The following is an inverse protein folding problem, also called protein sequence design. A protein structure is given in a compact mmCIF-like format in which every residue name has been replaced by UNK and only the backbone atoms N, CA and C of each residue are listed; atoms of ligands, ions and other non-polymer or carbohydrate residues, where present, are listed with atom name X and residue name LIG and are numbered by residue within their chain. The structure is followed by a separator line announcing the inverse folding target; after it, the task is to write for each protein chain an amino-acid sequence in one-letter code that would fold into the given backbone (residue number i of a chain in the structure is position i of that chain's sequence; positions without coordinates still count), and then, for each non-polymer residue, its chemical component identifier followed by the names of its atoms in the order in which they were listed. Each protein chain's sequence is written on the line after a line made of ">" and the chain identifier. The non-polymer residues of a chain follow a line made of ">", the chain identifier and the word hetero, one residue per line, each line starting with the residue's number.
data_IF_429138794936
#
_entry.id   IF_429138794936
#
_cell.length_a   1.000
_cell.length_b   1.000
_cell.length_c   1.000
_cell.angle_alpha   90.00
_cell.angle_beta   90.00
_cell.angle_gamma   90.00
#
_symmetry.space_group_name_H-M   'P 1'
#
loop_
_entity.id
_entity.type
_entity.pdbx_description
1 polymer ?
#
# COMPACT_ATOMS: atom_id res chain seq x y z
N UNK A 1 40.08 10.23 13.29
CA UNK A 1 41.16 9.38 13.91
C UNK A 1 41.26 8.52 12.37
N UNK A 2 42.79 8.64 11.78
CA UNK A 2 42.97 7.10 11.00
C UNK A 2 42.58 5.69 11.86
N UNK A 3 42.05 4.99 10.83
CA UNK A 3 41.54 3.65 11.38
C UNK A 3 42.90 3.07 11.90
N UNK A 4 43.87 3.24 11.30
CA UNK A 4 44.94 2.85 11.57
C UNK A 4 45.88 3.09 12.69
N UNK A 5 45.35 4.46 13.05
CA UNK A 5 46.36 5.04 14.26
C UNK A 5 45.39 4.72 15.95
N UNK A 6 43.95 4.41 15.28
CA UNK A 6 43.10 4.00 16.22
C UNK A 6 43.52 2.61 16.55
N UNK A 7 44.10 1.49 15.64
CA UNK A 7 44.36 0.61 16.28
C UNK A 7 45.51 0.11 16.67
N UNK A 8 46.99 1.26 16.73
CA UNK A 8 48.19 1.11 17.33
C UNK A 8 47.73 1.92 18.40
N UNK A 9 46.25 2.86 18.91
CA UNK A 9 46.48 3.67 20.41
C UNK A 9 45.97 2.06 20.95
N UNK A 10 45.17 1.42 20.67
CA UNK A 10 44.48 0.37 21.60
C UNK A 10 45.55 -0.94 21.16
N UNK A 11 45.97 -1.14 20.52
CA UNK A 11 47.43 -1.80 20.73
C UNK A 11 48.31 -1.47 21.88
N UNK A 12 48.48 -0.25 21.85
CA UNK A 12 49.15 0.13 23.50
C UNK A 12 48.69 0.40 24.50
N UNK A 13 47.65 -0.58 24.74
CA UNK A 13 46.57 -0.60 26.20
C UNK A 13 47.13 -1.99 26.99
N UNK A 14 47.30 -1.72 27.80
CA UNK A 14 47.20 -3.16 28.49
C UNK A 14 46.08 -3.64 28.38
N UNK A 15 46.80 -4.89 28.34
CA UNK A 15 45.70 -6.59 28.31
C UNK A 15 44.29 -6.58 28.72
N UNK A 16 44.55 -6.10 29.93
CA UNK A 16 43.20 -5.98 30.72
C UNK A 16 42.12 -4.79 30.25
N UNK A 17 42.80 -4.02 29.84
CA UNK A 17 42.10 -2.93 29.00
C UNK A 17 41.44 -3.10 27.74
N UNK A 18 42.73 -3.33 26.92
CA UNK A 18 42.21 -4.16 25.13
C UNK A 18 41.15 -4.81 25.40
N UNK A 19 41.09 -5.80 26.44
CA UNK A 19 39.90 -6.69 26.49
C UNK A 19 38.58 -6.49 26.35
N UNK A 20 38.61 -5.88 27.44
CA UNK A 20 37.03 -4.94 27.68
C UNK A 20 36.53 -4.04 26.52
N UNK A 21 37.40 -3.33 26.02
CA UNK A 21 37.24 -2.68 24.66
C UNK A 21 36.76 -3.59 23.56
N UNK A 22 37.48 -4.48 23.11
CA UNK A 22 37.22 -5.62 22.04
C UNK A 22 35.98 -6.03 22.07
N UNK A 23 35.71 -6.39 23.59
CA UNK A 23 34.77 -7.22 23.42
C UNK A 23 33.57 -6.47 23.37
N UNK A 24 33.43 -5.29 24.27
CA UNK A 24 32.32 -4.40 23.90
C UNK A 24 31.93 -4.01 22.79
N UNK A 25 33.09 -3.62 21.68
CA UNK A 25 32.91 -3.35 20.28
C UNK A 25 32.34 -4.55 19.25
N UNK A 26 32.85 -5.98 19.99
CA UNK A 26 32.55 -7.03 19.54
C UNK A 26 31.19 -7.39 19.48
N UNK A 27 30.57 -7.52 20.91
CA UNK A 27 29.25 -7.60 21.38
C UNK A 27 28.22 -6.66 21.19
N UNK A 28 28.59 -5.05 21.02
CA UNK A 28 27.78 -4.28 20.20
C UNK A 28 27.70 -4.10 18.75
N UNK A 29 28.88 -4.44 18.38
CA UNK A 29 28.82 -4.93 16.75
C UNK A 29 27.63 -5.89 16.48
N UNK A 30 27.79 -7.10 16.83
CA UNK A 30 27.09 -8.40 16.87
C UNK A 30 25.50 -8.08 16.57
N UNK A 31 24.71 -6.85 18.07
CA UNK A 31 24.14 -7.15 18.15
C UNK A 31 23.46 -6.09 17.10
N UNK A 32 24.31 -4.90 16.88
CA UNK A 32 23.63 -3.89 15.94
C UNK A 32 23.69 -5.01 14.73
N UNK A 33 23.98 -5.68 13.80
CA UNK A 33 24.03 -6.59 13.17
C UNK A 33 22.70 -7.25 13.10
N UNK A 34 22.84 -7.63 14.26
CA UNK A 34 21.54 -9.04 14.70
C UNK A 34 19.85 -8.06 13.93
N UNK A 35 19.84 -6.47 14.66
CA UNK A 35 18.93 -5.56 14.74
C UNK A 35 18.50 -5.52 13.32
N UNK A 36 19.81 -4.61 12.72
CA UNK A 36 19.64 -4.75 11.02
C UNK A 36 19.44 -5.77 10.31
N UNK A 37 19.65 -6.86 10.71
CA UNK A 37 19.11 -7.97 9.74
C UNK A 37 17.77 -8.14 9.61
N UNK A 38 17.28 -7.70 11.21
CA UNK A 38 15.66 -8.15 11.70
C UNK A 38 15.23 -7.14 11.22
N UNK A 39 15.49 -5.66 11.03
CA UNK A 39 14.82 -4.31 10.35
C UNK A 39 15.06 -4.77 9.09
N UNK A 40 15.69 -5.11 7.99
CA UNK A 40 15.99 -5.36 6.59
C UNK A 40 15.13 -6.21 6.41
N UNK A 41 14.90 -7.99 7.25
CA UNK A 41 13.79 -8.67 6.61
C UNK A 41 12.39 -8.16 7.07
N UNK A 42 12.47 -7.54 8.00
CA UNK A 42 10.79 -7.01 8.69
C UNK A 42 10.03 -5.83 7.26
N UNK A 43 11.46 -5.34 6.32
CA UNK A 43 11.01 -4.02 5.24
C UNK A 43 10.63 -4.88 4.26
N UNK A 44 11.83 -5.78 4.17
CA UNK A 44 11.37 -6.74 2.68
C UNK A 44 10.22 -7.25 2.85
N UNK A 45 9.73 -7.94 3.74
CA UNK A 45 8.14 -8.32 3.99
C UNK A 45 6.98 -7.44 4.11
N UNK A 46 7.34 -6.30 4.62
CA UNK A 46 6.76 -4.79 4.12
C UNK A 46 6.36 -4.69 2.70
N UNK A 47 7.38 -4.56 2.28
CA UNK A 47 7.61 -3.95 0.85
C UNK A 47 6.42 -5.04 -0.29
N UNK A 48 6.74 -6.79 0.19
CA UNK A 48 6.02 -7.74 -0.64
C UNK A 48 4.86 -8.04 -0.31
N UNK A 49 3.96 -7.66 1.26
CA UNK A 49 2.62 -7.06 1.24
C UNK A 49 1.80 -5.83 0.53
N UNK A 50 2.94 -5.03 0.72
CA UNK A 50 2.68 -3.59 -0.44
C UNK A 50 2.20 -3.96 -1.59
N UNK A 51 3.42 -4.31 -1.95
CA UNK A 51 3.05 -5.11 -3.43
C UNK A 51 1.70 -5.85 -3.99
N UNK A 52 1.77 -7.12 -3.13
CA UNK A 52 0.15 -7.66 -3.11
C UNK A 52 -0.75 -6.87 -2.64
N UNK A 53 -0.83 -6.14 -1.66
CA UNK A 53 -2.11 -5.44 -1.90
C UNK A 53 -2.16 -4.25 -2.52
N UNK A 54 -1.54 -3.82 -3.65
CA UNK A 54 -1.41 -2.73 -4.99
C UNK A 54 -1.66 -4.29 -6.22
N UNK A 55 -1.60 -5.32 -5.83
CA UNK A 55 -1.94 -5.98 -7.03
C UNK A 55 -3.80 -6.23 -6.59
N UNK A 56 -3.84 -6.93 -5.46
CA UNK A 56 -5.36 -7.57 -5.14
C UNK A 56 -6.30 -5.77 -5.82
N UNK A 57 -5.37 -4.79 -4.95
CA UNK A 57 -6.24 -3.57 -5.71
C UNK A 57 -6.92 -3.61 -6.83
N UNK A 58 -5.77 -3.93 -7.68
CA UNK A 58 -5.77 -4.04 -9.58
C UNK A 58 -6.49 -4.84 -9.91
N UNK A 59 -6.81 -6.37 -9.14
CA UNK A 59 -7.74 -7.25 -9.30
C UNK A 59 -9.25 -6.95 -9.36
N UNK A 60 -9.34 -6.10 -7.82
CA UNK A 60 -10.58 -5.43 -7.31
C UNK A 60 -11.10 -4.73 -8.13
N UNK A 61 -10.75 -3.43 -8.87
CA UNK A 61 -10.61 -2.78 -9.64
C UNK A 61 -11.78 -3.38 -10.69
N UNK A 62 -10.87 -4.15 -11.62
CA UNK A 62 -11.35 -4.82 -12.99
C UNK A 62 -12.38 -5.57 -12.55
N UNK A 63 -12.42 -6.29 -11.32
CA UNK A 63 -14.34 -6.93 -11.16
C UNK A 63 -14.97 -5.42 -10.97
N UNK A 64 -14.80 -4.61 -10.50
CA UNK A 64 -15.78 -3.58 -10.40
C UNK A 64 -15.85 -3.02 -11.89
N UNK A 65 -15.27 -3.01 -12.49
CA UNK A 65 -15.38 -2.34 -13.67
C UNK A 65 -16.00 -3.90 -14.31
N UNK A 66 -15.82 -4.81 -14.58
CA UNK A 66 -16.79 -5.81 -15.43
C UNK A 66 -17.69 -5.60 -15.20
N UNK A 67 -18.12 -5.93 -13.18
CA UNK A 67 -19.64 -5.77 -13.29
C UNK A 67 -20.50 -4.65 -13.23
N UNK A 68 -20.02 -3.35 -13.54
CA UNK A 68 -20.49 -2.35 -14.04
C UNK A 68 -21.14 -2.52 -15.58
N UNK A 69 -20.74 -3.32 -16.50
CA UNK A 69 -21.50 -4.10 -17.63
C UNK A 69 -22.55 -4.92 -17.23
N UNK A 70 -23.16 -5.20 -16.10
CA UNK A 70 -23.98 -6.09 -15.90
C UNK A 70 -24.91 -5.19 -14.83
N UNK A 71 -24.69 -4.41 -14.91
CA UNK A 71 -25.31 -3.40 -13.70
C UNK A 71 -26.56 -2.56 -14.16
N UNK A 72 -28.27 -2.99 -13.70
CA UNK A 72 -29.13 -1.59 -14.31
C UNK A 72 -28.60 -0.10 -14.06
N UNK A 73 -28.54 0.54 -14.43
CA UNK A 73 -28.26 2.10 -14.25
C UNK A 73 -28.63 2.88 -13.12
N UNK A 74 -29.25 1.99 -12.62
CA UNK A 74 -29.68 2.39 -10.75
C UNK A 74 -29.10 2.04 -10.03
N UNK A 75 -28.34 0.62 -10.05
CA UNK A 75 -27.60 0.13 -9.12
C UNK A 75 -26.33 0.46 -9.87
N UNK A 76 -25.80 1.06 -10.76
CA UNK A 76 -24.51 1.14 -11.37
C UNK A 76 -23.82 2.59 -10.75
N UNK A 77 -25.46 3.55 -10.29
CA UNK A 77 -25.17 5.12 -9.92
C UNK A 77 -24.93 4.96 -7.94
N UNK A 78 -25.84 3.82 -7.49
CA UNK A 78 -25.90 3.29 -6.22
C UNK A 78 -24.42 2.84 -5.44
N UNK A 79 -23.59 2.39 -6.82
CA UNK A 79 -22.32 1.81 -6.88
C UNK A 79 -21.20 3.06 -6.64
N UNK A 80 -21.14 3.64 -7.52
CA UNK A 80 -20.92 4.90 -8.04
C UNK A 80 -20.91 6.12 -6.65
N UNK A 81 -21.64 6.03 -6.20
CA UNK A 81 -22.02 6.85 -4.88
C UNK A 81 -21.11 6.72 -3.49
N UNK A 82 -21.82 5.19 -3.40
CA UNK A 82 -21.26 4.59 -2.45
C UNK A 82 -19.02 4.25 -2.64
N UNK A 83 -18.87 4.62 -3.68
CA UNK A 83 -16.94 4.46 -3.77
C UNK A 83 -16.60 5.83 -3.71
N UNK A 84 -17.44 7.17 -4.09
CA UNK A 84 -17.26 8.35 -4.17
C UNK A 84 -17.27 8.90 -2.30
N UNK A 85 -18.34 8.40 -1.78
CA UNK A 85 -18.60 8.54 -0.88
C UNK A 85 -17.24 7.96 0.33
N UNK A 86 -17.10 6.97 -0.13
CA UNK A 86 -15.93 6.31 0.31
C UNK A 86 -14.69 6.85 0.82
N UNK A 87 -14.58 7.12 -0.55
CA UNK A 87 -12.43 8.06 -1.05
C UNK A 87 -13.09 9.89 -0.76
N UNK A 88 -14.45 10.21 0.19
CA UNK A 88 -14.87 11.66 0.51
C UNK A 88 -14.70 12.88 -0.71
N UNK A 89 -14.94 11.68 -1.51
CA UNK A 89 -15.19 12.38 -3.02
C UNK A 89 -16.57 12.65 -3.36
N UNK A 90 -16.64 13.71 -4.35
CA UNK A 90 -17.58 14.51 -4.85
C UNK A 90 -18.51 13.15 -5.65
N UNK A 91 -19.75 13.04 -6.05
CA UNK A 91 -20.50 11.89 -6.41
C UNK A 91 -20.14 12.24 -8.13
N UNK A 92 -19.51 13.44 -8.84
CA UNK A 92 -19.31 13.65 -10.00
C UNK A 92 -17.93 13.72 -10.34
N UNK A 93 -17.08 13.43 -9.19
CA UNK A 93 -15.48 13.62 -9.00
C UNK A 93 -14.91 13.05 -10.42
N UNK A 94 -13.42 13.42 -11.79
CA UNK A 94 -12.98 12.94 -12.70
C UNK A 94 -14.52 13.07 -13.74
N UNK A 95 -15.22 13.40 -13.98
CA UNK A 95 -16.40 13.98 -14.54
C UNK A 95 -16.69 15.14 -15.27
N UNK A 96 -16.67 15.38 -16.44
CA UNK A 96 -17.25 16.51 -17.48
C UNK A 96 -18.79 16.58 -16.65
N UNK A 97 -18.70 18.21 -16.77
CA UNK A 97 -20.80 18.63 -16.72
C UNK A 97 -21.16 17.85 -17.40
N UNK A 98 -21.53 17.22 -18.79
CA UNK A 98 -22.00 16.38 -19.90
C UNK A 98 -22.10 15.23 -18.98
N UNK A 99 -21.22 14.43 -18.87
CA UNK A 99 -21.03 13.21 -18.15
C UNK A 99 -21.31 12.93 -16.94
N UNK A 100 -22.10 14.09 -16.62
CA UNK A 100 -21.79 14.20 -14.81
C UNK A 100 -23.81 13.94 -15.02
N UNK A 101 -24.13 14.73 -15.65
CA UNK A 101 -26.25 15.32 -16.43
C UNK A 101 -26.12 14.21 -16.92
N UNK A 102 -25.71 13.36 -17.97
CA UNK A 102 -26.10 12.29 -18.76
C UNK A 102 -26.17 11.32 -18.38
N UNK A 103 -26.59 10.52 -19.33
CA UNK A 103 -27.23 8.78 -18.36
C UNK A 103 -25.71 8.11 -18.08
N UNK A 104 -25.95 7.38 -16.90
CA UNK A 104 -24.30 6.79 -16.26
C UNK A 104 -24.25 5.42 -17.01
N UNK A 105 -23.52 5.55 -17.85
CA UNK A 105 -23.31 4.61 -18.80
C UNK A 105 -21.85 3.60 -17.76
N UNK A 106 -21.49 2.24 -18.23
CA UNK A 106 -20.89 1.68 -17.56
C UNK A 106 -19.07 2.54 -18.00
N UNK A 107 -19.03 2.83 -19.01
CA UNK A 107 -17.49 3.65 -19.28
C UNK A 107 -17.57 4.79 -19.19
N UNK A 108 -18.46 5.31 -18.55
CA UNK A 108 -18.54 6.62 -17.59
C UNK A 108 -17.99 6.58 -16.80
N UNK A 109 -18.64 5.23 -15.75
CA UNK A 109 -18.08 5.07 -14.26
C UNK A 109 -16.98 4.51 -14.51
N UNK A 110 -16.64 3.58 -15.43
CA UNK A 110 -14.90 3.45 -15.23
C UNK A 110 -14.37 4.61 -15.77
N UNK A 111 -14.47 6.16 -16.41
CA UNK A 111 -13.54 6.73 -16.34
C UNK A 111 -13.62 7.48 -14.82
N UNK A 112 -14.75 7.87 -14.10
CA UNK A 112 -14.48 8.41 -12.59
C UNK A 112 -13.50 7.47 -11.93
N UNK A 113 -13.85 5.87 -11.84
CA UNK A 113 -13.45 4.71 -11.35
C UNK A 113 -11.94 5.14 -11.07
N UNK A 114 -11.34 5.18 -12.58
CA UNK A 114 -10.09 5.73 -13.15
C UNK A 114 -9.58 7.18 -11.71
N UNK A 115 -9.88 8.29 -12.11
CA UNK A 115 -10.37 9.39 -11.66
C UNK A 115 -9.57 8.92 -9.96
N UNK A 116 -10.68 8.35 -9.43
CA UNK A 116 -11.08 8.06 -8.03
C UNK A 116 -9.39 7.22 -7.33
N UNK A 117 -8.92 6.23 -8.56
CA UNK A 117 -8.23 5.26 -7.52
C UNK A 117 -7.02 6.16 -7.87
N UNK A 118 -6.62 6.89 -8.87
CA UNK A 118 -5.66 8.13 -9.09
C UNK A 118 -5.44 9.22 -7.91
N UNK A 119 -6.43 9.02 -7.03
CA UNK A 119 -6.01 10.10 -5.51
C UNK A 119 -5.87 8.79 -4.29
N UNK A 120 -5.50 8.17 -4.77
CA UNK A 120 -4.96 6.95 -3.60
C UNK A 120 -3.61 6.90 -3.91
N UNK A 121 -2.50 7.30 -2.76
CA UNK A 121 -1.48 7.48 -3.01
C UNK A 121 -0.84 5.98 -2.54
N UNK A 122 -0.24 5.54 -3.98
CA UNK A 122 0.39 4.26 -3.57
C UNK A 122 1.08 3.87 -3.09
N UNK A 123 2.35 4.35 -2.73
CA UNK A 123 3.45 4.57 -1.74
C UNK A 123 3.06 4.75 0.03
N UNK A 124 1.65 4.63 0.45
CA UNK A 124 1.33 4.71 1.61
C UNK A 124 0.56 3.42 1.37
N UNK A 125 1.03 2.50 2.50
CA UNK A 125 0.57 1.22 3.07
C UNK A 125 -0.78 1.24 3.82
N UNK A 126 -1.41 2.43 4.54
CA UNK A 126 -2.24 2.37 5.00
C UNK A 126 -3.53 2.46 3.78
N UNK A 127 -3.40 3.17 2.91
CA UNK A 127 -4.26 3.89 1.77
C UNK A 127 -4.60 2.87 0.96
N UNK A 128 -3.60 2.15 0.63
CA UNK A 128 -3.86 0.92 -0.76
C UNK A 128 -4.49 -0.27 0.75
N UNK A 129 -4.50 -0.16 1.93
CA UNK A 129 -4.78 -1.42 2.48
C UNK A 129 -6.30 -1.16 2.45
N UNK A 130 -6.39 0.04 3.21
CA UNK A 130 -7.88 0.15 3.29
C UNK A 130 -8.68 0.79 1.96
N UNK A 131 -8.22 0.71 0.91
CA UNK A 131 -8.64 0.51 -0.48
C UNK A 131 -9.41 -0.17 -0.96
N UNK A 132 -7.84 -1.13 -0.70
CA UNK A 132 -7.89 -2.60 -1.36
C UNK A 132 -9.21 -3.41 -0.43
N UNK A 133 -9.39 -3.26 1.06
CA UNK A 133 -10.14 -4.14 1.28
C UNK A 133 -11.40 -3.60 1.16
N UNK A 134 -11.98 -2.12 1.48
CA UNK A 134 -13.08 -1.80 0.75
C UNK A 134 -13.31 -2.18 -1.00
N UNK A 135 -12.96 -2.16 -2.02
CA UNK A 135 -13.04 -2.24 -3.06
C UNK A 135 -13.73 -4.12 -3.05
N UNK A 136 -12.20 -4.52 -2.35
CA UNK A 136 -12.58 -5.95 -2.50
C UNK A 136 -13.79 -6.21 -2.06
N UNK A 137 -14.09 -5.62 -0.93
CA UNK A 137 -15.87 -5.94 -0.08
C UNK A 137 -16.35 -6.14 -0.93
N UNK A 138 -16.52 -4.93 -1.86
CA UNK A 138 -17.36 -4.38 -2.34
C UNK A 138 -17.78 -5.53 -3.94
N UNK A 139 -16.89 -5.83 -4.20
CA UNK A 139 -16.66 -7.00 -5.48
C UNK A 139 -17.67 -7.98 -4.88
N UNK A 140 -17.15 -8.54 -3.84
CA UNK A 140 -17.48 -9.64 -3.43
C UNK A 140 -18.99 -9.59 -3.00
N UNK A 141 -19.44 -8.40 -2.62
CA UNK A 141 -20.92 -8.46 -1.89
C UNK A 141 -21.67 -8.23 -3.41
N UNK A 142 -20.87 -8.05 -4.12
CA UNK A 142 -21.98 -7.63 -5.51
C UNK A 142 -21.85 -8.79 -5.78
N UNK A 143 -21.01 -9.81 -6.34
CA UNK A 143 -20.85 -10.97 -6.95
C UNK A 143 -22.00 -11.88 -6.31
N UNK A 144 -22.13 -12.35 -4.67
CA UNK A 144 -22.69 -13.14 -3.97
C UNK A 144 -24.30 -13.10 -3.98
N UNK A 145 -24.85 -11.58 -4.68
CA UNK A 145 -26.06 -10.71 -5.33
C UNK A 145 -26.56 -11.45 -6.66
N UNK A 146 -25.68 -11.72 -7.67
CA UNK A 146 -25.80 -12.19 -9.09
C UNK A 146 -25.70 -13.16 -9.21
N UNK A 147 -24.96 -14.27 -8.34
CA UNK A 147 -24.89 -16.15 -8.36
C UNK A 147 -26.12 -16.43 -7.80
N UNK A 148 -27.53 -15.80 -7.22
CA UNK A 148 -28.56 -16.00 -6.67
C UNK A 148 -29.74 -16.17 -7.90
#
# INVERSE_FOLDING_TARGET
>A
MPTELNAEIVAALPFDIRWVNVRISFAFDHFLYKKQAQWIRNELMRQKIMEENRRRLGQAKRRIEAMSFRLLPIHLRNLRNNIASHFRLGNGFGLTETQFFGELTPEIFGIQLDAIFETIDRNNFQDVSWAQKFIQSLANSFEGYVDE
#
